data_IF_890194764652
#
_entry.id   IF_890194764652
#
_cell.length_a   1.000
_cell.length_b   1.000
_cell.length_c   1.000
_cell.angle_alpha   90.00
_cell.angle_beta   90.00
_cell.angle_gamma   90.00
#
_symmetry.space_group_name_H-M   'P 1'
#
loop_
_entity.id
_entity.type
_entity.pdbx_description
1 polymer ?
#
# COMPACT_ATOMS: atom_id res chain seq x y z
N UNK A 1 5.51 -56.36 72.65
CA UNK A 1 5.95 -56.09 71.54
C UNK A 1 4.86 -55.02 70.81
N UNK A 2 5.04 -53.93 70.57
CA UNK A 2 4.32 -52.76 69.67
C UNK A 2 5.14 -51.81 68.96
N UNK A 3 5.57 -51.94 68.39
CA UNK A 3 6.21 -50.83 67.22
C UNK A 3 5.77 -50.93 66.09
N UNK A 4 5.46 -51.84 65.67
CA UNK A 4 4.76 -52.10 63.72
C UNK A 4 3.50 -51.23 63.32
N UNK A 5 3.03 -50.66 63.60
CA UNK A 5 1.66 -49.49 63.68
C UNK A 5 2.16 -48.32 63.20
N UNK A 6 3.15 -47.90 63.92
CA UNK A 6 3.20 -46.04 63.57
C UNK A 6 4.18 -46.07 62.58
N UNK A 7 4.60 -47.07 62.30
CA UNK A 7 5.87 -46.93 60.54
C UNK A 7 5.05 -47.07 59.63
N UNK A 8 3.82 -47.66 59.55
CA UNK A 8 3.44 -47.81 58.27
C UNK A 8 2.03 -46.41 58.28
N UNK A 9 1.25 -45.67 59.08
CA UNK A 9 0.96 -44.18 59.27
C UNK A 9 1.87 -43.61 58.30
N UNK A 10 2.91 -43.81 58.87
CA UNK A 10 3.89 -42.46 58.67
C UNK A 10 4.59 -42.51 57.04
N UNK A 11 4.52 -43.55 56.72
CA UNK A 11 4.71 -44.05 55.16
C UNK A 11 3.75 -43.63 54.23
N UNK A 12 2.55 -43.88 54.36
CA UNK A 12 1.68 -43.48 53.40
C UNK A 12 0.92 -42.10 53.81
N UNK A 13 1.67 -41.36 54.87
CA UNK A 13 1.19 -40.22 54.77
C UNK A 13 1.99 -38.94 53.96
N UNK A 14 4.03 -39.39 54.24
CA UNK A 14 4.38 -39.13 53.38
C UNK A 14 4.53 -39.26 51.46
N UNK A 15 3.76 -40.99 51.54
CA UNK A 15 3.45 -40.93 50.02
C UNK A 15 2.37 -40.02 49.35
N UNK A 16 0.97 -39.74 50.29
CA UNK A 16 0.22 -39.35 50.09
C UNK A 16 0.54 -37.27 50.06
N UNK A 17 1.11 -37.33 50.52
CA UNK A 17 1.78 -35.92 50.45
C UNK A 17 2.91 -35.69 48.70
N UNK A 18 2.92 -36.17 49.31
CA UNK A 18 4.39 -35.79 47.77
C UNK A 18 3.68 -36.27 46.90
N UNK A 19 2.17 -37.49 46.41
CA UNK A 19 1.59 -37.49 45.20
C UNK A 19 0.60 -36.23 45.11
N UNK A 20 -0.04 -35.52 46.60
CA UNK A 20 -0.52 -34.39 46.43
C UNK A 20 0.13 -33.35 46.31
N UNK A 21 1.29 -32.93 46.51
CA UNK A 21 2.09 -31.83 45.43
C UNK A 21 2.80 -32.05 44.45
N UNK A 22 2.98 -33.03 43.74
CA UNK A 22 3.25 -33.20 42.29
C UNK A 22 1.65 -33.00 41.59
N UNK A 23 0.86 -33.53 41.97
CA UNK A 23 -0.48 -33.00 41.55
C UNK A 23 -1.22 -31.82 41.14
N UNK A 24 -0.19 -31.10 42.37
CA UNK A 24 -0.54 -29.67 41.93
C UNK A 24 0.39 -28.40 41.21
N UNK A 25 1.60 -29.19 41.32
CA UNK A 25 2.82 -28.53 40.28
C UNK A 25 2.19 -29.15 39.34
N UNK A 26 2.02 -30.21 38.47
CA UNK A 26 1.86 -30.31 36.95
C UNK A 26 0.60 -30.32 36.41
N UNK A 27 -0.47 -29.76 37.47
CA UNK A 27 -1.57 -29.52 36.32
C UNK A 27 -2.10 -27.74 36.02
N UNK A 28 -1.04 -27.03 36.41
CA UNK A 28 -0.69 -25.80 35.72
C UNK A 28 -0.66 -25.63 34.32
N UNK A 29 -0.69 -26.36 33.49
CA UNK A 29 -0.85 -26.22 31.77
C UNK A 29 -1.76 -25.60 31.69
N UNK A 30 -1.89 -24.59 31.69
CA UNK A 30 -3.43 -23.61 31.10
C UNK A 30 -3.11 -24.07 29.76
N UNK A 31 -4.42 -24.10 28.86
CA UNK A 31 -4.01 -24.53 27.50
C UNK A 31 -3.62 -23.02 26.79
N UNK A 32 -2.15 -22.93 26.41
CA UNK A 32 -1.58 -22.06 26.21
C UNK A 32 -2.66 -21.64 24.84
N UNK A 33 -3.08 -20.68 24.75
CA UNK A 33 -4.28 -20.12 23.73
C UNK A 33 -3.38 -19.93 22.56
N UNK A 34 -3.68 -20.54 21.42
CA UNK A 34 -2.98 -20.46 20.31
C UNK A 34 -3.39 -18.94 19.77
N UNK A 35 -2.42 -18.48 19.77
CA UNK A 35 -2.77 -16.86 19.16
C UNK A 35 -2.91 -17.29 17.28
N UNK A 36 -3.88 -16.77 17.03
CA UNK A 36 -4.15 -17.01 15.59
C UNK A 36 -3.01 -16.04 15.11
N UNK A 37 -2.78 -16.33 13.68
CA UNK A 37 -1.78 -15.39 12.60
C UNK A 37 -2.52 -14.07 12.31
N UNK A 38 -3.80 -13.80 13.03
CA UNK A 38 -4.73 -12.41 12.36
C UNK A 38 -3.84 -11.87 13.99
N UNK A 39 -4.78 -12.59 15.22
CA UNK A 39 -4.18 -11.64 16.15
C UNK A 39 -2.62 -11.05 16.41
N UNK A 40 -1.73 -11.87 16.03
CA UNK A 40 -0.26 -11.75 15.99
C UNK A 40 -0.33 -10.28 15.19
N UNK A 41 -0.75 -10.59 13.69
CA UNK A 41 -0.70 -9.10 12.95
C UNK A 41 -0.95 -8.36 13.66
N UNK A 42 -2.22 -8.23 14.15
CA UNK A 42 -2.95 -6.98 14.98
C UNK A 42 -1.87 -6.42 16.29
N UNK A 43 -1.58 -8.24 17.04
CA UNK A 43 -0.49 -7.06 18.53
C UNK A 43 0.55 -7.02 17.52
N UNK A 44 1.02 -6.79 16.19
CA UNK A 44 2.67 -5.95 15.72
C UNK A 44 1.91 -4.98 15.80
N UNK A 45 0.64 -4.42 14.76
CA UNK A 45 0.16 -3.30 14.16
C UNK A 45 -0.29 -2.52 16.00
N UNK A 46 -0.38 -3.27 16.59
CA UNK A 46 -0.68 -2.07 17.87
C UNK A 46 0.06 -1.85 18.50
N UNK A 47 1.69 -2.56 18.49
CA UNK A 47 3.04 -2.54 19.24
C UNK A 47 3.87 -1.79 18.38
N UNK A 48 3.71 -1.83 16.93
CA UNK A 48 4.66 -0.97 16.33
C UNK A 48 4.36 -0.10 15.50
N UNK A 49 3.01 -0.35 15.03
CA UNK A 49 2.88 0.32 13.84
C UNK A 49 1.92 1.74 14.84
N UNK A 50 1.12 1.66 15.67
CA UNK A 50 0.51 3.02 16.29
C UNK A 50 1.56 3.86 16.68
N UNK A 51 2.30 3.85 17.10
CA UNK A 51 3.28 4.51 17.86
C UNK A 51 3.65 5.63 16.54
N UNK A 52 4.30 4.87 15.54
CA UNK A 52 4.20 5.30 14.14
C UNK A 52 3.38 6.49 13.35
N UNK A 53 1.70 5.84 13.92
CA UNK A 53 0.59 6.82 13.29
C UNK A 53 0.64 7.85 14.40
N UNK A 54 0.29 7.70 15.65
CA UNK A 54 0.39 8.66 16.48
C UNK A 54 1.58 10.19 16.40
N UNK A 55 3.02 9.66 16.45
CA UNK A 55 3.84 10.68 15.99
C UNK A 55 3.72 11.47 14.69
N UNK A 56 3.80 10.52 13.66
CA UNK A 56 3.72 10.63 12.26
C UNK A 56 2.44 11.37 11.37
N UNK A 57 1.88 10.78 11.64
CA UNK A 57 -0.50 10.31 10.86
C UNK A 57 -1.20 11.82 11.33
N UNK A 58 -1.26 10.89 12.55
CA UNK A 58 -2.62 11.23 13.38
C UNK A 58 -2.91 12.88 13.18
N UNK A 59 -2.55 14.04 12.71
CA UNK A 59 -2.28 15.08 12.38
C UNK A 59 -3.13 15.42 11.15
N UNK A 60 -2.92 14.34 10.34
CA UNK A 60 -3.74 14.48 8.81
C UNK A 60 -4.95 13.66 9.13
N UNK A 61 -4.98 12.66 9.43
CA UNK A 61 -5.89 10.85 9.49
C UNK A 61 -6.26 10.88 10.49
N UNK A 62 -5.75 11.23 11.69
CA UNK A 62 -7.37 11.43 12.77
C UNK A 62 -7.79 12.20 12.85
N UNK A 63 -9.79 11.77 13.26
CA UNK A 63 -10.39 12.14 14.15
C UNK A 63 -11.02 11.70 15.07
N UNK A 64 -11.41 13.52 15.90
CA UNK A 64 -11.84 12.27 17.56
C UNK A 64 -12.91 12.12 17.54
N UNK A 65 -13.07 10.99 18.35
CA UNK A 65 -14.38 10.06 18.37
C UNK A 65 -16.10 10.84 17.95
N UNK A 66 -15.96 11.91 18.76
CA UNK A 66 -17.11 13.00 17.97
C UNK A 66 -17.14 12.91 16.39
N UNK A 67 -16.59 13.16 15.86
CA UNK A 67 -16.33 13.91 14.39
C UNK A 67 -15.93 12.56 13.66
N UNK A 68 -15.33 11.59 13.68
CA UNK A 68 -15.08 10.17 13.14
C UNK A 68 -17.02 9.55 13.39
N UNK A 69 -17.83 9.51 14.39
CA UNK A 69 -19.22 8.94 14.03
C UNK A 69 -19.62 9.67 13.33
N UNK A 70 -19.75 10.89 13.05
CA UNK A 70 -20.73 11.75 12.26
C UNK A 70 -20.08 11.28 10.66
N UNK A 71 -19.00 10.84 10.38
CA UNK A 71 -18.70 10.33 8.88
C UNK A 71 -18.19 9.04 8.87
N UNK A 72 -18.33 8.28 9.65
CA UNK A 72 -18.68 6.81 9.45
C UNK A 72 -18.42 6.07 8.51
N UNK A 73 -20.37 6.57 8.80
CA UNK A 73 -20.88 5.82 7.55
C UNK A 73 -20.67 6.13 5.95
N UNK A 74 -20.17 7.61 5.44
CA UNK A 74 -19.67 7.85 4.35
C UNK A 74 -17.84 7.81 4.34
N UNK A 75 -17.50 7.00 5.25
CA UNK A 75 -16.18 6.94 5.08
C UNK A 75 -15.60 6.22 3.81
N UNK A 76 -15.86 5.72 3.27
CA UNK A 76 -15.64 4.62 1.79
C UNK A 76 -15.82 5.99 0.38
N UNK A 77 -16.46 7.05 1.02
CA UNK A 77 -16.56 8.09 -0.18
C UNK A 77 -15.56 8.94 0.18
N UNK A 78 -14.44 8.80 0.99
CA UNK A 78 -13.06 9.58 1.47
C UNK A 78 -11.77 8.82 0.80
N UNK A 79 -11.49 9.75 0.07
CA UNK A 79 -10.17 9.05 -0.88
C UNK A 79 -8.49 8.62 0.08
N UNK A 80 -9.42 8.67 1.27
CA UNK A 80 -8.01 8.55 2.32
C UNK A 80 -8.51 7.87 3.46
N UNK A 81 -8.01 6.80 4.07
CA UNK A 81 -7.98 6.19 5.44
C UNK A 81 -8.06 7.36 6.83
N UNK A 82 -9.04 7.19 7.00
CA UNK A 82 -9.37 8.08 8.61
C UNK A 82 -9.20 7.08 9.64
N UNK A 83 -9.06 7.09 10.82
CA UNK A 83 -9.65 6.54 12.29
C UNK A 83 -9.46 7.33 13.11
N UNK A 84 -10.41 6.87 14.23
CA UNK A 84 -10.44 6.89 15.58
C UNK A 84 -9.53 7.80 16.04
N UNK A 85 -9.81 9.07 17.17
CA UNK A 85 -8.60 9.09 18.40
C UNK A 85 -9.18 9.81 19.10
N UNK A 86 -8.67 9.94 20.83
CA UNK A 86 -9.25 10.50 21.82
C UNK A 86 -8.72 12.13 21.87
N UNK A 87 -9.05 12.39 22.72
CA UNK A 87 -9.28 13.81 22.62
C UNK A 87 -7.84 14.46 22.53
N UNK A 88 -6.34 13.85 22.77
CA UNK A 88 -5.04 14.31 22.77
C UNK A 88 -4.91 13.88 21.40
N UNK A 89 -5.74 13.19 20.60
CA UNK A 89 -5.06 12.72 18.94
C UNK A 89 -4.29 11.75 19.16
N UNK A 90 -4.72 10.48 20.04
CA UNK A 90 -3.75 8.97 20.23
C UNK A 90 -4.95 8.39 20.11
N UNK A 91 -4.28 7.23 19.19
CA UNK A 91 -4.59 5.90 19.12
C UNK A 91 -4.38 5.12 20.62
N UNK A 92 -5.19 5.38 21.50
CA UNK A 92 -4.93 4.95 23.11
C UNK A 92 -5.48 3.78 23.19
N UNK A 93 -6.90 3.41 22.83
CA UNK A 93 -7.67 2.32 23.36
C UNK A 93 -7.44 1.38 22.64
N UNK A 94 -7.49 0.06 23.03
CA UNK A 94 -7.67 -1.25 22.13
C UNK A 94 -8.75 -1.21 20.79
N UNK A 95 -10.08 -0.44 21.10
CA UNK A 95 -11.06 -0.55 20.07
C UNK A 95 -10.42 0.79 18.64
N UNK A 96 -9.98 1.53 19.19
CA UNK A 96 -9.46 2.76 18.29
C UNK A 96 -8.28 1.97 17.53
N UNK A 97 -7.49 1.02 18.00
CA UNK A 97 -6.35 0.67 17.43
C UNK A 97 -6.89 -0.47 16.56
N UNK A 98 -8.17 -1.10 16.82
CA UNK A 98 -8.94 -2.17 16.20
C UNK A 98 -9.58 -1.72 14.49
N UNK A 99 -10.15 -0.61 14.98
CA UNK A 99 -10.65 0.40 13.81
C UNK A 99 -9.67 1.15 12.82
N UNK A 100 -8.75 1.64 13.42
CA UNK A 100 -7.11 1.70 12.61
C UNK A 100 -6.98 0.65 11.60
N UNK A 101 -6.44 -0.31 12.01
CA UNK A 101 -5.96 -1.92 11.51
C UNK A 101 -7.13 -1.97 10.99
N UNK A 102 -8.43 -1.94 11.23
CA UNK A 102 -9.60 -2.82 9.99
C UNK A 102 -9.40 -1.59 8.83
N UNK A 103 -9.15 -0.45 9.29
CA UNK A 103 -9.57 0.36 8.12
C UNK A 103 -8.31 0.24 7.29
N UNK A 104 -6.77 -0.01 7.47
CA UNK A 104 -5.73 -0.68 6.92
C UNK A 104 -5.89 -1.89 5.60
N UNK A 105 -6.58 -2.89 6.70
CA UNK A 105 -6.68 -4.32 6.25
C UNK A 105 -7.98 -4.53 5.17
N UNK A 106 -8.80 -3.75 5.39
CA UNK A 106 -10.25 -3.65 4.61
C UNK A 106 -10.08 -3.95 3.47
N UNK A 107 -10.76 -3.81 2.48
CA UNK A 107 -11.11 -3.93 1.05
C UNK A 107 -12.26 -3.56 0.60
N UNK A 108 -13.04 -2.65 0.41
CA UNK A 108 -14.14 -2.87 0.34
C UNK A 108 -14.74 -3.22 -1.44
N UNK A 109 -14.61 -4.35 -1.80
CA UNK A 109 -15.24 -4.96 -2.83
C UNK A 109 -16.34 -4.11 -3.76
N UNK A 110 -17.11 -4.13 -3.25
CA UNK A 110 -18.66 -3.09 -3.23
C UNK A 110 -18.58 -1.49 -3.98
N UNK A 111 -17.35 -0.85 -3.57
CA UNK A 111 -17.34 0.50 -3.81
C UNK A 111 -16.66 0.95 -4.78
N UNK A 112 -17.15 1.67 -5.65
CA UNK A 112 -16.68 1.94 -6.89
C UNK A 112 -15.48 3.13 -6.83
N UNK A 113 -15.17 3.21 -5.69
CA UNK A 113 -13.92 3.96 -5.39
C UNK A 113 -13.10 2.84 -4.47
N UNK A 114 -12.48 2.08 -4.87
CA UNK A 114 -11.17 1.04 -4.21
C UNK A 114 -10.40 1.77 -3.35
N UNK A 115 -10.69 2.85 -2.24
CA UNK A 115 -9.26 2.71 -1.62
C UNK A 115 -8.64 1.53 -1.13
N UNK A 116 -7.90 1.32 -1.19
CA UNK A 116 -7.09 -0.37 -0.14
C UNK A 116 -5.65 0.33 0.37
N UNK A 117 -5.41 0.43 1.26
CA UNK A 117 -4.19 1.43 1.69
C UNK A 117 -2.68 0.40 1.60
N UNK A 118 -2.79 -0.82 1.89
CA UNK A 118 -2.30 -1.76 2.01
C UNK A 118 -1.96 -2.51 0.21
N UNK A 119 -2.95 -2.03 -0.50
CA UNK A 119 -2.79 -2.42 -1.94
C UNK A 119 -2.26 -3.91 -2.66
N UNK A 120 -3.08 -5.05 -1.64
CA UNK A 120 -2.84 -6.32 -1.98
C UNK A 120 -2.29 -7.25 -2.70
N UNK A 121 -2.62 -6.27 -3.97
CA UNK A 121 -2.33 -7.39 -5.16
C UNK A 121 -0.54 -6.74 -6.06
N UNK A 122 -0.27 -5.25 -5.05
CA UNK A 122 1.07 -4.81 -5.71
C UNK A 122 2.07 -5.60 -5.07
N UNK A 123 3.14 -4.88 -5.55
CA UNK A 123 4.57 -4.87 -4.38
C UNK A 123 4.53 -3.97 -3.41
N UNK A 124 4.86 -4.65 -2.16
CA UNK A 124 4.97 -4.16 -0.82
C UNK A 124 5.09 -2.53 -0.66
N UNK A 125 6.31 -2.23 -1.71
CA UNK A 125 6.26 -0.82 -1.67
C UNK A 125 5.14 0.52 -2.47
N UNK A 126 4.78 -0.21 -3.11
CA UNK A 126 3.43 0.39 -3.87
C UNK A 126 1.95 0.55 -3.27
N UNK A 127 2.17 -0.53 -2.20
CA UNK A 127 1.25 -0.11 -1.48
C UNK A 127 1.12 1.57 -0.08
N UNK A 128 -0.34 2.32 -0.94
CA UNK A 128 -0.42 3.31 -0.61
C UNK A 128 0.01 3.99 0.91
N UNK A 129 0.02 3.14 1.65
CA UNK A 129 0.74 3.39 2.89
C UNK A 129 1.72 3.94 3.51
N UNK A 130 2.80 3.27 2.56
CA UNK A 130 4.23 3.07 2.59
C UNK A 130 4.43 3.94 1.45
N UNK A 131 3.80 4.07 0.01
CA UNK A 131 4.27 4.98 -0.76
C UNK A 131 4.17 6.68 -0.80
N UNK A 132 2.77 6.49 -0.05
CA UNK A 132 2.34 8.31 -0.57
C UNK A 132 3.42 8.93 1.12
N UNK A 133 3.37 8.21 2.08
CA UNK A 133 3.48 9.31 2.99
C UNK A 133 5.76 9.15 3.31
N UNK A 134 6.32 8.51 2.06
CA UNK A 134 7.42 8.32 1.61
C UNK A 134 7.82 9.87 0.81
N UNK A 135 8.69 10.41 1.22
CA UNK A 135 9.61 11.89 0.34
C UNK A 135 9.16 11.47 -0.99
N UNK A 136 9.16 12.15 -2.22
CA UNK A 136 8.89 12.88 -3.25
C UNK A 136 9.75 11.86 -4.01
N UNK A 137 10.92 12.41 -3.83
CA UNK A 137 12.04 11.80 -4.34
C UNK A 137 12.64 10.03 -4.62
N UNK A 138 11.23 9.29 -3.06
CA UNK A 138 11.20 8.13 -3.65
C UNK A 138 9.78 7.40 -3.73
N UNK A 139 9.10 8.19 -3.52
CA UNK A 139 7.55 7.49 -3.80
C UNK A 139 6.91 8.28 -5.29
N UNK A 140 7.44 9.27 -6.00
CA UNK A 140 6.58 10.03 -7.17
C UNK A 140 5.59 10.03 -6.79
N UNK A 141 5.55 10.51 -5.69
CA UNK A 141 3.71 11.04 -5.62
C UNK A 141 4.45 12.59 -4.26
N UNK A 142 3.58 13.41 -5.15
CA UNK A 142 3.25 14.80 -3.85
C UNK A 142 2.53 14.01 -2.89
N UNK A 143 2.87 14.16 -1.39
CA UNK A 143 2.20 14.25 -0.30
C UNK A 143 3.30 15.01 0.94
N UNK A 144 2.36 15.92 1.91
CA UNK A 144 3.62 16.07 3.02
C UNK A 144 4.67 14.96 3.37
N UNK A 145 6.15 15.24 3.65
CA UNK A 145 6.85 14.25 3.50
C UNK A 145 7.13 13.87 4.93
N UNK A 146 6.63 12.65 5.90
CA UNK A 146 6.46 11.99 6.63
C UNK A 146 7.56 10.95 6.90
N UNK A 147 8.16 10.23 5.82
CA UNK A 147 9.71 9.48 5.83
C UNK A 147 10.22 9.93 4.88
N UNK A 148 11.52 10.59 5.14
CA UNK A 148 12.61 10.67 4.55
C UNK A 148 12.93 9.90 3.68
N UNK A 149 13.27 8.49 3.84
CA UNK A 149 13.67 8.12 2.52
C UNK A 149 13.07 6.25 3.58
N UNK A 150 13.66 5.69 2.62
CA UNK A 150 13.48 3.75 2.91
C UNK A 150 14.49 2.91 3.72
N UNK A 151 14.98 4.18 4.12
CA UNK A 151 15.93 4.02 5.49
C UNK A 151 15.62 3.96 6.74
N UNK A 152 14.55 5.38 6.74
CA UNK A 152 14.25 5.84 7.85
C UNK A 152 13.25 4.44 8.94
N UNK A 153 14.20 4.60 10.44
CA UNK A 153 13.02 3.44 10.96
C UNK A 153 11.60 3.37 11.46
N UNK A 154 11.08 3.92 11.27
CA UNK A 154 9.79 4.13 11.18
C UNK A 154 8.83 3.63 10.12
N UNK A 155 9.98 4.36 8.78
CA UNK A 155 9.35 3.21 7.83
C UNK A 155 9.90 1.95 7.71
N UNK A 156 10.98 1.66 8.11
CA UNK A 156 10.83 0.10 8.06
C UNK A 156 9.93 -0.31 9.25
N UNK A 157 9.62 -0.40 10.37
CA UNK A 157 8.41 -0.76 11.16
C UNK A 157 7.56 -1.33 9.95
N UNK A 158 6.61 -0.25 9.45
CA UNK A 158 5.83 -0.26 8.83
C UNK A 158 6.07 -1.07 7.28
N UNK A 159 7.03 -1.04 6.83
CA UNK A 159 7.82 -1.90 5.50
C UNK A 159 7.75 -3.82 5.98
N UNK A 160 7.68 -3.72 7.25
CA UNK A 160 7.70 -4.98 7.47
C UNK A 160 6.85 -5.69 7.86
N UNK A 161 5.88 -4.55 8.77
CA UNK A 161 4.16 -4.91 9.03
C UNK A 161 3.48 -5.09 8.05
N UNK A 162 3.93 -4.62 6.81
CA UNK A 162 2.91 -4.00 5.16
C UNK A 162 3.26 -5.39 4.57
N UNK A 163 4.75 -6.03 4.75
CA UNK A 163 4.97 -7.31 4.15
C UNK A 163 4.03 -8.47 4.40
N UNK A 164 4.16 -8.44 5.93
CA UNK A 164 3.39 -9.64 6.86
C UNK A 164 2.19 -10.05 6.14
N UNK A 165 1.28 -8.44 6.44
CA UNK A 165 0.07 -8.16 5.80
C UNK A 165 -0.36 -8.68 4.56
N UNK A 166 -0.14 -8.28 3.83
CA UNK A 166 0.13 -8.66 2.14
C UNK A 166 0.33 -10.24 2.08
N UNK A 167 1.37 -10.78 2.48
CA UNK A 167 2.24 -12.33 2.58
C UNK A 167 0.65 -13.24 2.75
N UNK A 168 -0.05 -12.70 4.20
CA UNK A 168 -1.05 -13.28 4.86
C UNK A 168 -2.35 -13.00 4.11
N UNK A 169 -2.38 -12.16 2.99
CA UNK A 169 -3.96 -11.93 2.85
C UNK A 169 -3.89 -12.53 1.20
N UNK A 170 -2.60 -12.37 0.37
CA UNK A 170 -2.48 -12.14 -0.45
C UNK A 170 -3.86 -13.54 -1.48
N UNK A 171 -4.60 -13.06 -1.65
CA UNK A 171 -5.84 -13.59 -2.47
C UNK A 171 -5.04 -14.11 -4.07
N UNK A 172 -5.10 -13.47 -4.59
CA UNK A 172 -4.39 -13.68 -5.71
C UNK A 172 -2.97 -12.95 -6.06
N UNK A 173 -2.16 -13.65 -7.01
CA UNK A 173 -0.89 -12.98 -7.54
C UNK A 173 -1.27 -11.81 -8.47
N UNK A 174 -0.43 -10.43 -8.62
CA UNK A 174 -0.80 -9.77 -9.29
C UNK A 174 -1.25 -10.43 -10.86
N UNK A 175 -1.72 -9.81 -11.79
CA UNK A 175 -1.99 -10.18 -13.38
C UNK A 175 -0.70 -10.02 -13.80
N UNK A 176 -0.16 -10.79 -14.62
CA UNK A 176 0.54 -10.59 -15.38
C UNK A 176 0.68 -9.41 -16.71
N UNK A 177 1.62 -8.80 -17.29
CA UNK A 177 1.54 -8.20 -18.41
C UNK A 177 1.39 -8.70 -19.58
N UNK A 178 0.29 -8.51 -20.21
CA UNK A 178 0.20 -8.85 -21.32
C UNK A 178 1.23 -8.96 -22.37
N UNK A 179 0.87 -9.08 -23.80
CA UNK A 179 1.89 -8.86 -25.35
C UNK A 179 2.66 -7.00 -25.08
N UNK A 180 1.23 -6.72 -25.35
CA UNK A 180 1.10 -5.15 -25.65
C UNK A 180 1.27 -4.04 -24.27
N UNK A 181 1.67 -4.63 -23.02
CA UNK A 181 1.64 -4.31 -21.64
C UNK A 181 3.38 -3.92 -21.55
N UNK A 182 3.87 -5.41 -22.00
CA UNK A 182 5.42 -5.32 -21.89
C UNK A 182 6.09 -4.61 -23.26
N UNK A 183 5.39 -4.68 -24.13
CA UNK A 183 5.98 -4.00 -25.42
C UNK A 183 6.39 -2.34 -24.53
N UNK A 184 5.09 -2.11 -23.67
CA UNK A 184 4.80 -0.70 -23.25
C UNK A 184 5.81 -0.12 -22.21
N UNK A 185 5.99 -1.58 -21.51
CA UNK A 185 6.92 -1.24 -20.31
C UNK A 185 8.20 -0.99 -20.88
N UNK A 186 8.85 -1.80 -21.77
CA UNK A 186 10.27 -1.91 -22.38
C UNK A 186 10.63 -1.18 -23.38
N UNK A 187 9.47 -0.83 -24.15
CA UNK A 187 10.08 0.53 -24.95
C UNK A 187 9.13 1.68 -25.53
N UNK A 188 7.94 1.59 -24.58
CA UNK A 188 7.15 2.71 -24.39
C UNK A 188 7.48 3.70 -23.45
N UNK A 189 7.66 3.27 -22.23
CA UNK A 189 8.40 3.82 -20.75
C UNK A 189 9.62 4.14 -20.58
N UNK A 190 10.20 4.16 -21.29
CA UNK A 190 11.63 4.57 -21.16
C UNK A 190 12.18 6.06 -21.90
N UNK A 191 11.11 5.70 -23.10
CA UNK A 191 11.05 7.02 -23.92
C UNK A 191 10.20 8.21 -23.19
N UNK A 192 9.01 7.64 -22.49
CA UNK A 192 8.42 8.85 -21.34
C UNK A 192 8.92 9.40 -20.47
N UNK A 193 10.25 8.78 -19.95
CA UNK A 193 10.90 9.07 -18.95
C UNK A 193 11.86 9.93 -19.54
N UNK A 194 12.99 9.64 -20.76
CA UNK A 194 13.79 10.39 -21.22
C UNK A 194 13.37 11.68 -21.43
N UNK A 195 12.05 11.71 -21.84
CA UNK A 195 11.39 13.09 -22.64
C UNK A 195 10.97 14.08 -21.33
N UNK A 196 10.89 13.11 -20.34
CA UNK A 196 9.97 13.70 -19.28
C UNK A 196 8.57 14.19 -18.94
N UNK A 197 7.68 13.23 -19.81
CA UNK A 197 6.15 13.09 -20.13
C UNK A 197 5.79 12.98 -18.70
N UNK A 198 6.42 11.96 -17.70
CA UNK A 198 5.96 11.97 -16.47
C UNK A 198 6.21 13.20 -15.52
N UNK A 199 7.20 14.66 -15.69
CA UNK A 199 7.19 15.24 -15.40
C UNK A 199 5.74 16.40 -15.76
N UNK A 200 5.26 16.53 -16.70
CA UNK A 200 4.02 17.55 -17.01
C UNK A 200 2.83 16.28 -16.88
N UNK A 201 2.86 14.97 -16.92
CA UNK A 201 1.74 14.23 -16.59
C UNK A 201 1.50 13.12 -15.52
N UNK A 202 2.11 13.73 -14.23
CA UNK A 202 2.28 12.70 -12.77
C UNK A 202 0.59 12.65 -12.42
N UNK A 203 0.44 12.07 -11.54
CA UNK A 203 -0.94 11.55 -10.99
C UNK A 203 -2.06 12.68 -10.57
N UNK A 204 -1.15 14.43 -10.43
CA UNK A 204 -1.47 15.36 -10.31
C UNK A 204 -1.58 16.50 -10.92
N UNK A 205 -1.49 15.93 -12.29
CA UNK A 205 -1.50 17.30 -13.27
C UNK A 205 -2.77 17.40 -13.72
N UNK A 206 -2.89 18.81 -13.64
CA UNK A 206 -4.09 19.90 -14.29
C UNK A 206 -4.79 19.23 -15.64
N UNK A 207 -4.11 18.54 -16.35
CA UNK A 207 -4.53 17.96 -17.72
C UNK A 207 -5.49 16.49 -17.45
N UNK A 208 -5.81 16.20 -18.42
CA UNK A 208 -6.77 14.98 -18.57
C UNK A 208 -5.78 13.79 -18.71
N UNK A 209 -4.28 13.62 -18.88
CA UNK A 209 -3.69 13.13 -19.36
C UNK A 209 -2.85 12.59 -18.07
N UNK A 210 -3.56 11.83 -16.70
CA UNK A 210 -2.39 11.43 -16.04
C UNK A 210 -2.03 10.60 -15.60
N UNK A 211 -0.61 10.34 -15.48
CA UNK A 211 -0.05 8.98 -15.77
C UNK A 211 0.46 8.68 -13.97
N UNK A 212 1.04 7.67 -13.74
CA UNK A 212 1.76 6.95 -12.37
C UNK A 212 3.09 7.08 -12.68
N UNK A 213 4.18 7.92 -12.00
CA UNK A 213 5.31 8.61 -12.48
C UNK A 213 6.64 7.21 -12.11
N UNK A 214 6.07 6.74 -11.30
CA UNK A 214 6.43 4.96 -10.68
C UNK A 214 6.94 5.53 -9.14
N UNK A 215 7.66 4.44 -8.52
CA UNK A 215 8.07 4.48 -7.77
C UNK A 215 9.49 4.57 -7.60
N UNK A 216 10.39 5.75 -7.51
CA UNK A 216 11.69 5.49 -7.43
C UNK A 216 12.62 4.77 -6.91
N UNK A 217 12.18 4.43 -5.61
CA UNK A 217 12.34 3.41 -4.47
C UNK A 217 12.35 2.24 -4.85
N UNK A 218 11.85 1.90 -6.09
CA UNK A 218 11.05 0.28 -6.24
C UNK A 218 12.28 0.13 -7.56
N UNK A 219 12.90 -1.51 -7.45
CA UNK A 219 14.38 -1.26 -9.01
C UNK A 219 13.62 -1.42 -9.80
N UNK A 220 12.08 -1.53 -10.06
CA UNK A 220 11.56 -1.49 -11.51
C UNK A 220 11.04 -0.33 -11.56
N UNK A 221 11.49 0.54 -10.52
CA UNK A 221 10.17 1.99 -10.75
C UNK A 221 8.74 1.81 -11.13
N UNK A 222 8.46 0.77 -11.86
CA UNK A 222 6.97 0.53 -12.46
C UNK A 222 6.15 -1.10 -11.80
N UNK A 223 4.85 -1.01 -11.17
CA UNK A 223 4.27 -1.88 -10.82
C UNK A 223 4.00 -2.38 -12.31
N UNK A 224 3.27 -3.63 -12.36
CA UNK A 224 2.62 -4.43 -13.35
C UNK A 224 1.12 -3.92 -13.67
N UNK A 225 0.66 -2.94 -12.84
CA UNK A 225 -0.66 -2.59 -12.40
C UNK A 225 -0.35 -0.82 -12.99
N UNK A 226 1.19 -0.68 -12.43
CA UNK A 226 1.36 0.86 -13.04
C UNK A 226 1.63 1.06 -14.39
N UNK A 227 2.37 0.02 -14.79
CA UNK A 227 2.22 -0.22 -16.59
C UNK A 227 0.78 -0.42 -17.15
N UNK A 228 -0.01 -1.24 -16.59
CA UNK A 228 -1.54 -1.14 -17.09
C UNK A 228 -2.03 0.37 -17.12
N UNK A 229 -1.81 0.92 -15.85
CA UNK A 229 -2.96 2.03 -15.97
C UNK A 229 -2.24 3.09 -16.53
N UNK A 230 -0.92 3.23 -17.08
CA UNK A 230 -0.19 4.02 -17.60
C UNK A 230 -0.60 3.89 -19.14
N UNK A 231 -0.81 2.86 -19.60
CA UNK A 231 -0.85 2.45 -20.85
C UNK A 231 -2.28 2.62 -21.45
N UNK A 232 -3.56 2.64 -20.36
CA UNK A 232 -4.77 2.81 -20.94
C UNK A 232 -5.31 4.27 -20.78
N UNK A 233 -4.03 5.17 -19.62
CA UNK A 233 -4.17 6.20 -19.90
C UNK A 233 -3.95 7.25 -21.42
N UNK A 234 -2.62 6.66 -21.80
CA UNK A 234 -2.01 6.51 -23.24
C UNK A 234 -2.78 6.43 -24.12
N UNK A 235 -3.73 5.35 -23.86
CA UNK A 235 -4.66 4.98 -24.64
C UNK A 235 -5.99 5.91 -25.27
N UNK A 236 -6.17 7.13 -24.28
CA UNK A 236 -7.36 7.37 -23.93
C UNK A 236 -8.25 6.99 -23.25
N UNK A 237 -8.35 6.01 -22.72
CA UNK A 237 -9.51 5.51 -21.61
C UNK A 237 -9.78 6.43 -20.71
N UNK A 238 -9.33 7.20 -20.85
CA UNK A 238 -9.29 8.61 -19.65
C UNK A 238 -9.58 9.84 -20.57
N UNK A 239 -8.95 9.82 -21.32
CA UNK A 239 -8.71 11.21 -22.35
C UNK A 239 -9.06 11.50 -23.90
N UNK A 240 -9.47 12.56 -23.96
CA UNK A 240 -9.80 12.30 -25.31
C UNK A 240 -8.96 12.78 -26.19
N UNK A 241 -7.52 12.32 -26.21
CA UNK A 241 -5.95 12.64 -26.48
C UNK A 241 -5.69 11.23 -27.56
N UNK A 242 -6.22 10.30 -28.24
CA UNK A 242 -6.35 9.79 -28.74
C UNK A 242 -7.03 9.76 -30.43
N UNK A 243 -6.66 9.65 -31.05
CA UNK A 243 -7.83 9.82 -32.72
C UNK A 243 -8.76 8.57 -32.57
N UNK A 244 -9.65 8.87 -32.99
CA UNK A 244 -11.03 7.10 -33.04
C UNK A 244 -11.07 6.73 -34.31
N UNK A 245 -10.47 7.48 -35.01
CA UNK A 245 -10.53 7.54 -36.96
C UNK A 245 -9.35 6.00 -37.18
N UNK A 246 -8.39 5.40 -36.18
CA UNK A 246 -7.61 4.40 -36.11
C UNK A 246 -6.39 4.78 -37.00
N UNK A 247 -6.22 6.05 -37.21
CA UNK A 247 -5.06 6.70 -37.82
C UNK A 247 -3.95 6.82 -36.43
N UNK A 248 -3.15 6.15 -35.53
CA UNK A 248 -2.38 6.69 -34.90
C UNK A 248 -1.30 7.85 -35.07
N UNK A 249 -0.84 7.97 -36.29
CA UNK A 249 0.01 8.86 -36.82
C UNK A 249 -0.98 10.44 -36.74
N UNK A 250 -2.29 9.99 -36.82
CA UNK A 250 -2.86 11.48 -36.30
C UNK A 250 -3.71 11.75 -34.91
N UNK A 251 -3.10 11.14 -34.10
CA UNK A 251 -3.38 10.74 -32.86
C UNK A 251 -3.25 12.18 -32.25
N UNK A 252 -3.70 13.10 -31.32
CA UNK A 252 -3.16 14.01 -30.57
C UNK A 252 -2.46 14.24 -29.66
N UNK A 253 -1.92 12.79 -29.30
CA UNK A 253 -1.23 11.98 -28.17
C UNK A 253 0.50 11.59 -28.88
N UNK A 254 0.54 12.07 -30.23
CA UNK A 254 1.39 12.21 -31.00
C UNK A 254 1.99 13.59 -31.61
N UNK A 255 1.02 14.02 -32.23
CA UNK A 255 0.96 14.85 -33.29
C UNK A 255 1.46 16.49 -32.04
N UNK A 256 1.02 16.38 -30.90
CA UNK A 256 1.16 17.64 -30.17
C UNK A 256 2.58 17.80 -29.74
N UNK A 257 3.54 16.69 -30.17
CA UNK A 257 4.84 16.27 -29.44
C UNK A 257 6.26 16.67 -30.76
N UNK A 258 5.49 16.52 -32.16
CA UNK A 258 6.40 17.09 -33.00
C UNK A 258 5.99 18.78 -33.70
N UNK A 259 7.33 19.39 -34.05
CA UNK A 259 6.95 20.49 -34.49
C UNK A 259 6.13 20.63 -35.84
N UNK A 260 5.49 21.83 -35.76
CA UNK A 260 4.41 22.09 -36.79
C UNK A 260 4.78 21.61 -38.18
N UNK A 261 6.32 22.31 -38.66
CA UNK A 261 6.75 22.53 -39.83
C UNK A 261 6.90 20.37 -40.35
N UNK A 262 6.69 19.60 -39.42
CA UNK A 262 7.31 17.99 -39.48
C UNK A 262 5.91 17.56 -39.35
N UNK A 263 4.02 18.42 -39.73
CA UNK A 263 2.80 17.91 -39.00
C UNK A 263 2.50 18.08 -38.20
N UNK A 264 2.94 18.38 -36.89
CA UNK A 264 2.73 18.69 -36.00
C UNK A 264 1.55 19.79 -35.41
N UNK A 265 0.78 19.74 -34.12
CA UNK A 265 0.13 20.73 -33.76
C UNK A 265 -0.04 21.62 -32.62
N UNK A 266 -0.34 22.70 -32.36
CA UNK A 266 -0.18 23.14 -31.30
C UNK A 266 -0.15 22.93 -30.00
N UNK A 267 0.78 22.77 -29.03
CA UNK A 267 1.23 22.70 -27.63
C UNK A 267 0.96 23.38 -26.78
N UNK A 268 0.53 23.34 -25.90
CA UNK A 268 0.40 24.09 -24.31
C UNK A 268 2.24 23.72 -23.92
N UNK A 269 2.62 22.51 -23.70
CA UNK A 269 4.26 22.62 -23.77
C UNK A 269 5.00 22.80 -24.11
N UNK A 270 4.47 22.81 -25.69
CA UNK A 270 5.50 23.38 -26.66
C UNK A 270 5.78 21.95 -27.62
N UNK A 271 6.50 21.82 -29.08
CA UNK A 271 6.04 20.89 -29.84
C UNK A 271 7.34 20.46 -30.23
N UNK A 272 8.41 20.41 -29.30
CA UNK A 272 9.98 20.16 -29.72
C UNK A 272 10.14 18.90 -28.83
N UNK A 273 9.11 17.71 -28.25
CA UNK A 273 9.80 16.83 -27.92
C UNK A 273 10.09 15.54 -28.69
N UNK A 274 10.12 15.33 -29.98
CA UNK A 274 10.44 14.67 -30.88
C UNK A 274 10.62 15.13 -32.16
N UNK A 275 10.80 14.40 -33.15
CA UNK A 275 11.31 14.83 -35.16
C UNK A 275 10.55 13.80 -35.65
N UNK A 276 9.59 14.15 -36.69
CA UNK A 276 8.84 12.68 -37.19
C UNK A 276 9.77 11.66 -37.68
N UNK A 277 11.47 11.96 -37.92
CA UNK A 277 12.23 10.95 -38.03
C UNK A 277 12.84 10.28 -36.73
N UNK A 278 12.37 11.09 -35.78
CA UNK A 278 13.16 10.74 -33.95
C UNK A 278 12.78 8.94 -34.22
N UNK A 279 13.27 8.09 -33.86
CA UNK A 279 13.73 6.94 -33.87
C UNK A 279 12.52 6.32 -32.78
N UNK A 280 12.74 7.38 -31.52
CA UNK A 280 11.55 7.44 -30.71
C UNK A 280 10.01 7.36 -30.70
N UNK A 281 9.98 8.22 -31.78
CA UNK A 281 8.82 8.61 -32.47
C UNK A 281 8.06 7.38 -33.18
N UNK A 282 8.97 6.87 -33.75
CA UNK A 282 8.55 5.76 -34.76
C UNK A 282 8.39 4.26 -33.52
N UNK A 283 8.65 4.04 -32.12
CA UNK A 283 8.97 3.42 -31.74
C UNK A 283 7.18 3.58 -31.08
N UNK A 284 6.74 4.84 -30.58
CA UNK A 284 5.17 5.52 -30.69
C UNK A 284 3.94 5.40 -31.31
N UNK A 285 4.32 4.77 -32.92
CA UNK A 285 3.56 4.47 -33.67
C UNK A 285 3.33 3.14 -33.49
N UNK A 286 4.03 1.80 -33.18
CA UNK A 286 3.44 0.79 -33.16
C UNK A 286 2.93 0.57 -32.18
#
# INVERSE_FOLDING_TARGET
MPYKIHTVYLVTILLLTFVAGNYLFFNDSTPQKTITRTERLFNQFSSEIVPVLNVRCNNCHALETKKYKQVEKNLDTIPFAKWEVNASGDLETLPQQRIAYTRFTYTNKKSSRKFSPLGFRNDHLASPILRVPLANNFSGVRHPEIFSSVNDPDFKKMLSWVKEEIEFRRETPPRPLTSNEKFFAKKIIPILVRKNCFGCHGLNAFNDLKMDTGIPAYKERFTDEMVSYNRKAMLGMKTRQVNLSGSISQSRQLVKNIPISDGGIIHKGGNHFFRKNDPDFKILLK
#
